data_IF_596650340015
#
_entry.id   IF_596650340015
#
_cell.length_a   1.000
_cell.length_b   1.000
_cell.length_c   1.000
_cell.angle_alpha   90.00
_cell.angle_beta   90.00
_cell.angle_gamma   90.00
#
_symmetry.space_group_name_H-M   'P 1'
#
loop_
_entity.id
_entity.type
_entity.pdbx_description
1 polymer ?
#
# COMPACT_ATOMS: atom_id res chain seq x y z
N UNK A 1 3.98 30.49 19.94
CA UNK A 1 3.81 29.52 19.74
C UNK A 1 3.68 28.77 18.49
N UNK A 2 4.83 28.39 17.41
CA UNK A 2 4.28 28.12 15.97
C UNK A 2 3.47 28.44 15.27
N UNK A 3 3.17 29.09 14.51
CA UNK A 3 3.56 29.38 12.40
C UNK A 3 3.28 28.12 11.94
N UNK A 4 2.43 27.92 11.31
CA UNK A 4 1.83 27.78 9.87
C UNK A 4 2.30 26.49 9.67
N UNK A 5 2.32 25.20 10.12
CA UNK A 5 2.47 23.83 9.28
C UNK A 5 0.94 23.84 8.77
N UNK A 6 1.03 23.86 7.14
CA UNK A 6 0.07 23.45 6.88
C UNK A 6 -0.40 22.47 7.18
N UNK A 7 -1.89 21.95 7.63
CA UNK A 7 -2.52 20.85 7.99
C UNK A 7 -2.57 19.95 7.29
N UNK A 8 -2.83 20.02 5.94
CA UNK A 8 -2.49 18.81 5.11
C UNK A 8 -0.61 18.17 5.37
N UNK A 9 -0.14 18.64 6.09
CA UNK A 9 1.33 17.90 5.99
C UNK A 9 1.11 17.12 7.64
N UNK A 10 0.39 17.49 8.24
CA UNK A 10 0.01 17.17 9.70
C UNK A 10 -0.74 15.72 9.34
N UNK A 11 -1.77 15.90 8.64
CA UNK A 11 -2.40 14.91 8.41
C UNK A 11 -1.92 13.39 7.34
N UNK A 12 -0.75 14.02 6.34
CA UNK A 12 -0.51 12.87 5.63
C UNK A 12 1.05 12.49 6.81
N UNK A 13 1.84 13.04 8.01
CA UNK A 13 2.30 12.39 8.49
C UNK A 13 1.57 11.39 9.23
N UNK A 14 0.39 11.90 9.97
CA UNK A 14 0.11 10.66 10.60
C UNK A 14 -0.63 9.32 9.52
N UNK A 15 -1.20 9.68 8.21
CA UNK A 15 -1.23 8.19 7.69
C UNK A 15 0.08 7.23 6.91
N UNK A 16 0.94 8.29 7.18
CA UNK A 16 2.67 7.17 6.41
C UNK A 16 2.16 6.18 7.22
N UNK A 17 2.63 6.17 8.74
CA UNK A 17 3.18 4.57 9.70
C UNK A 17 2.07 3.77 9.74
N UNK A 18 0.78 4.07 9.67
CA UNK A 18 -0.66 3.69 9.64
C UNK A 18 -0.83 2.75 8.27
N UNK A 19 -0.40 3.57 7.16
CA UNK A 19 -0.35 2.75 5.80
C UNK A 19 0.46 1.89 5.67
N UNK A 20 1.75 1.99 6.07
CA UNK A 20 3.07 0.78 5.86
C UNK A 20 2.72 -0.29 6.25
N UNK A 21 2.49 -0.33 7.63
CA UNK A 21 1.57 -1.44 8.60
C UNK A 21 0.84 -2.00 7.76
N UNK A 22 -0.66 -1.49 6.93
CA UNK A 22 -1.54 -2.15 5.84
C UNK A 22 -0.87 -2.74 4.79
N UNK A 23 0.41 -2.60 4.72
CA UNK A 23 1.13 -2.93 3.59
C UNK A 23 1.67 -4.44 3.67
N UNK A 24 1.97 -4.67 4.72
CA UNK A 24 2.33 -5.70 5.78
C UNK A 24 1.51 -7.02 5.61
N UNK A 25 0.11 -6.29 6.14
CA UNK A 25 -0.95 -7.34 6.60
C UNK A 25 -1.57 -7.82 5.18
N UNK A 26 -1.68 -7.00 4.18
CA UNK A 26 -1.64 -7.33 3.03
C UNK A 26 -1.33 -8.21 2.42
N UNK A 27 -0.10 -8.37 2.40
CA UNK A 27 1.25 -9.62 1.75
C UNK A 27 1.36 -10.66 2.71
N UNK A 28 1.17 -10.22 3.70
CA UNK A 28 0.92 -11.77 5.10
C UNK A 28 -0.36 -12.02 4.52
N UNK A 29 -1.47 -11.62 4.38
CA UNK A 29 -2.85 -12.01 4.06
C UNK A 29 -2.75 -13.21 2.78
N UNK A 30 -2.33 -12.42 1.68
CA UNK A 30 -1.63 -13.36 0.77
C UNK A 30 -0.58 -14.55 0.43
N UNK A 31 0.57 -14.38 1.36
CA UNK A 31 1.03 -15.54 1.75
C UNK A 31 0.32 -16.24 2.52
N UNK A 32 -0.46 -16.31 3.27
CA UNK A 32 -1.50 -16.78 4.08
C UNK A 32 -2.12 -17.69 3.20
N UNK A 33 -3.08 -17.13 2.20
CA UNK A 33 -4.04 -17.57 1.33
C UNK A 33 -3.70 -18.55 0.61
N UNK A 34 -2.28 -18.58 0.21
CA UNK A 34 -1.42 -19.41 -0.57
C UNK A 34 -0.68 -20.49 0.46
N UNK A 35 -0.68 -20.27 1.66
CA UNK A 35 -0.49 -21.30 2.13
C UNK A 35 -1.11 -22.75 2.61
N UNK A 36 -2.26 -22.01 2.91
CA UNK A 36 -3.87 -22.69 3.35
C UNK A 36 -4.27 -22.95 2.43
N UNK A 37 -5.07 -22.23 1.23
CA UNK A 37 -5.79 -22.68 0.23
C UNK A 37 -5.14 -22.32 -1.47
N UNK A 38 -4.04 -22.88 -1.94
CA UNK A 38 -3.08 -23.43 -3.19
C UNK A 38 -4.78 -23.00 -4.70
N UNK A 39 -5.62 -23.91 -4.49
CA UNK A 39 -6.29 -23.97 -5.37
C UNK A 39 -6.70 -22.20 -5.24
N UNK A 40 -7.91 -22.03 -4.70
CA UNK A 40 -8.42 -20.79 -4.16
C UNK A 40 -7.69 -19.46 -4.51
N UNK A 41 -5.97 -19.37 -4.64
CA UNK A 41 -5.33 -18.33 -4.86
C UNK A 41 -5.00 -18.82 -6.27
N UNK A 42 -4.57 -20.13 -6.88
CA UNK A 42 -4.32 -20.22 -8.48
C UNK A 42 -5.45 -19.66 -9.54
N UNK A 43 -6.80 -20.41 -8.58
CA UNK A 43 -7.84 -19.55 -9.58
C UNK A 43 -8.43 -17.94 -9.58
N UNK A 44 -7.94 -17.50 -8.40
CA UNK A 44 -8.41 -16.35 -8.21
C UNK A 44 -7.18 -15.32 -8.50
N UNK A 45 -5.91 -15.80 -9.01
CA UNK A 45 -4.89 -14.46 -10.01
C UNK A 45 -5.13 -14.61 -10.99
N UNK A 46 -5.34 -16.00 -11.62
CA UNK A 46 -5.37 -16.36 -13.67
C UNK A 46 -6.97 -16.00 -13.45
N UNK A 47 -8.21 -16.17 -12.94
CA UNK A 47 -9.07 -15.30 -13.44
C UNK A 47 -9.34 -14.06 -13.54
N UNK A 48 -9.22 -13.48 -12.46
CA UNK A 48 -9.01 -11.89 -12.17
C UNK A 48 -7.55 -11.34 -12.72
N UNK A 49 -6.66 -11.76 -13.63
CA UNK A 49 -5.38 -11.28 -14.02
C UNK A 49 -5.67 -9.94 -13.80
N UNK A 50 -6.04 -9.00 -14.77
CA UNK A 50 -5.97 -7.97 -15.09
C UNK A 50 -6.57 -6.75 -13.81
N UNK A 51 -7.40 -7.48 -13.47
CA UNK A 51 -7.87 -6.64 -12.30
C UNK A 51 -6.84 -6.69 -10.64
N UNK A 52 -6.21 -7.92 -10.82
CA UNK A 52 -4.77 -8.06 -9.51
C UNK A 52 -4.13 -7.38 -10.13
N UNK A 53 -3.57 -7.34 -11.64
CA UNK A 53 -2.53 -6.60 -11.94
C UNK A 53 -2.75 -4.62 -11.74
N UNK A 54 -4.02 -4.55 -12.09
CA UNK A 54 -4.39 -3.03 -11.39
C UNK A 54 -4.32 -2.61 -9.87
N UNK A 55 -5.01 -3.50 -9.27
CA UNK A 55 -4.44 -3.37 -7.70
C UNK A 55 -2.92 -3.15 -7.31
N UNK A 56 -2.33 -4.09 -8.15
CA UNK A 56 -0.98 -4.47 -7.60
C UNK A 56 -0.18 -2.44 -8.06
N UNK A 57 -0.34 -2.61 -9.65
CA UNK A 57 -0.12 -0.65 -9.96
C UNK A 57 -0.36 0.70 -9.22
N UNK A 58 -1.87 0.33 -8.61
CA UNK A 58 -2.09 1.24 -7.81
C UNK A 58 -1.84 1.69 -6.29
N UNK A 59 -1.10 0.06 -5.89
CA UNK A 59 -0.18 -0.06 -4.24
C UNK A 59 1.18 0.88 -4.95
N UNK A 60 1.28 0.08 -5.95
CA UNK A 60 3.08 0.59 -6.37
C UNK A 60 3.49 2.36 -6.63
N UNK A 61 2.25 2.64 -7.32
CA UNK A 61 2.42 4.08 -7.56
C UNK A 61 2.02 5.02 -6.09
N UNK A 62 0.86 4.37 -4.90
CA UNK A 62 0.69 4.79 -3.96
C UNK A 62 1.57 5.00 -3.06
N UNK A 63 3.23 3.64 -2.95
CA UNK A 63 3.78 3.67 -2.19
C UNK A 63 5.03 4.69 -2.49
N UNK A 64 5.21 4.56 -4.38
CA UNK A 64 6.25 5.63 -4.72
C UNK A 64 5.84 7.07 -4.44
N UNK A 65 4.60 7.42 -4.34
CA UNK A 65 3.72 8.42 -4.44
C UNK A 65 4.85 9.65 -2.79
N UNK A 66 4.62 8.61 -1.69
CA UNK A 66 4.84 8.41 -0.32
C UNK A 66 6.26 8.87 -0.30
N UNK A 67 7.17 8.10 -0.99
CA UNK A 67 8.41 8.31 -1.30
C UNK A 67 8.91 9.29 -2.11
N UNK A 68 8.67 9.67 -2.99
CA UNK A 68 9.00 10.86 -3.92
C UNK A 68 8.49 12.20 -3.34
N UNK A 69 7.72 12.32 -2.53
CA UNK A 69 6.98 13.29 -1.69
C UNK A 69 8.08 13.92 -0.24
N UNK A 70 8.18 12.61 0.25
CA UNK A 70 9.22 13.00 1.22
C UNK A 70 10.91 13.09 0.68
N UNK A 71 11.33 12.32 -0.70
CA UNK A 71 12.28 13.24 -1.26
C UNK A 71 12.90 14.45 -1.30
N UNK A 72 11.28 15.35 -1.92
CA UNK A 72 11.50 16.48 -2.04
C UNK A 72 11.69 17.50 -1.03
N UNK A 73 11.53 17.22 0.33
CA UNK A 73 11.78 18.01 1.49
C UNK A 73 13.08 17.51 2.57
N UNK A 74 13.95 16.78 1.18
CA UNK A 74 15.71 16.67 1.73
C UNK A 74 16.21 17.63 0.69
#
# INVERSE_FOLDING_TARGET
>A
FAKDENPRITYMNAVGPVWDGNEVWLIAGGGMLFAAFRVVYAVSFSAFYLAMFIVLWALILRATAFEYRNKKRI
#
